data_IF_126185456484
#
_entry.id   IF_126185456484
#
_cell.length_a   1.000
_cell.length_b   1.000
_cell.length_c   1.000
_cell.angle_alpha   90.00
_cell.angle_beta   90.00
_cell.angle_gamma   90.00
#
_symmetry.space_group_name_H-M   'P 1'
#
loop_
_entity.id
_entity.type
_entity.pdbx_description
1 polymer ?
#
# COMPACT_ATOMS: atom_id res chain seq x y z
N UNK A 1 16.57 -24.69 -4.67
CA UNK A 1 15.62 -23.74 -4.21
C UNK A 1 14.24 -23.51 -5.00
N UNK A 2 13.74 -24.47 -4.22
CA UNK A 2 12.30 -24.19 -4.76
C UNK A 2 11.18 -22.78 -4.91
N UNK A 3 11.06 -22.08 -6.00
CA UNK A 3 10.39 -20.85 -5.76
C UNK A 3 9.14 -20.99 -5.19
N UNK A 4 8.54 -19.83 -4.90
CA UNK A 4 6.99 -19.78 -4.00
C UNK A 4 6.35 -19.80 -5.01
N UNK A 5 4.96 -21.11 -3.99
CA UNK A 5 4.40 -21.59 -5.25
C UNK A 5 3.15 -20.59 -5.79
N UNK A 6 2.74 -19.30 -5.16
CA UNK A 6 1.99 -18.44 -5.13
C UNK A 6 2.97 -17.91 -7.12
N UNK A 7 3.90 -17.26 -6.41
CA UNK A 7 4.52 -16.82 -7.97
C UNK A 7 4.42 -17.78 -9.70
N UNK A 8 4.35 -19.00 -8.93
CA UNK A 8 4.95 -20.15 -9.94
C UNK A 8 3.03 -20.57 -10.67
N UNK A 9 2.37 -19.95 -9.73
CA UNK A 9 0.62 -20.07 -10.33
C UNK A 9 0.60 -18.82 -11.22
N UNK A 10 0.87 -17.42 -10.50
CA UNK A 10 0.60 -16.24 -11.55
C UNK A 10 1.32 -16.33 -12.78
N UNK A 11 2.32 -17.07 -12.69
CA UNK A 11 3.63 -17.09 -14.27
C UNK A 11 2.98 -18.33 -15.33
N UNK A 12 2.26 -19.23 -14.20
CA UNK A 12 1.19 -20.59 -15.11
C UNK A 12 -0.16 -19.81 -16.21
N UNK A 13 -0.67 -19.13 -15.18
CA UNK A 13 -1.78 -18.10 -15.90
C UNK A 13 -1.78 -17.75 -17.11
N UNK A 14 -0.42 -16.25 -16.70
CA UNK A 14 0.22 -15.66 -17.85
C UNK A 14 0.47 -16.53 -19.07
N UNK A 15 0.92 -17.42 -19.31
CA UNK A 15 1.34 -18.33 -19.90
C UNK A 15 0.30 -19.14 -20.54
N UNK A 16 -0.74 -19.57 -20.07
CA UNK A 16 -1.81 -20.46 -20.43
C UNK A 16 -2.89 -19.21 -21.18
N UNK A 17 -2.82 -19.15 -22.59
CA UNK A 17 -4.09 -18.41 -23.07
C UNK A 17 -5.11 -19.08 -22.80
N UNK A 18 -6.18 -18.27 -23.00
CA UNK A 18 -7.98 -18.57 -22.83
C UNK A 18 -8.06 -19.66 -23.90
N UNK A 19 -8.63 -20.96 -23.43
CA UNK A 19 -9.07 -21.84 -24.29
C UNK A 19 -10.44 -21.76 -24.93
N UNK A 20 -10.81 -20.54 -24.94
CA UNK A 20 -11.86 -19.73 -25.72
C UNK A 20 -11.46 -19.92 -27.68
N UNK A 21 -10.46 -18.99 -27.70
CA UNK A 21 -9.96 -18.73 -28.94
C UNK A 21 -8.63 -19.85 -29.86
N UNK A 22 -8.63 -21.28 -29.25
CA UNK A 22 -8.30 -22.15 -29.75
C UNK A 22 -8.09 -22.62 -31.15
N UNK A 23 -8.98 -21.81 -31.66
CA UNK A 23 -9.90 -23.00 -33.34
C UNK A 23 -9.68 -21.97 -34.09
N UNK A 24 -7.79 -21.51 -34.69
CA UNK A 24 -7.71 -21.33 -36.10
C UNK A 24 -6.08 -21.88 -36.08
N UNK A 25 -6.24 -22.99 -36.64
CA UNK A 25 -5.34 -24.07 -37.06
C UNK A 25 -3.94 -23.38 -37.15
N UNK A 26 -3.11 -24.88 -37.91
CA UNK A 26 -1.71 -24.80 -38.07
C UNK A 26 -0.82 -25.08 -36.67
N UNK A 27 -0.07 -25.90 -36.20
CA UNK A 27 0.02 -26.97 -37.38
C UNK A 27 1.41 -27.50 -36.51
N UNK A 28 2.04 -28.82 -36.15
CA UNK A 28 3.22 -29.34 -36.30
C UNK A 28 3.61 -29.50 -34.38
N UNK A 29 4.06 -30.73 -34.00
CA UNK A 29 4.54 -32.13 -33.78
C UNK A 29 5.17 -31.44 -32.71
N UNK A 30 5.31 -31.67 -31.15
CA UNK A 30 6.12 -32.53 -30.60
C UNK A 30 7.80 -32.30 -31.18
N UNK A 31 8.75 -32.55 -30.52
CA UNK A 31 10.22 -33.36 -29.77
C UNK A 31 11.37 -32.52 -29.09
N UNK A 32 11.22 -33.36 -27.87
CA UNK A 32 12.57 -33.37 -27.36
C UNK A 32 13.90 -33.04 -28.07
N UNK A 33 15.15 -32.70 -27.57
CA UNK A 33 16.25 -32.94 -28.33
C UNK A 33 17.20 -31.83 -27.09
N UNK A 34 18.19 -32.36 -26.57
CA UNK A 34 19.50 -31.90 -25.97
C UNK A 34 20.41 -32.01 -27.16
N UNK A 35 21.71 -30.96 -27.15
CA UNK A 35 22.35 -31.39 -27.63
C UNK A 35 23.45 -30.12 -26.95
N UNK A 36 25.04 -30.57 -26.76
CA UNK A 36 26.42 -29.64 -26.21
C UNK A 36 27.11 -29.19 -27.26
N UNK A 37 27.70 -27.79 -27.40
CA UNK A 37 28.91 -27.53 -27.18
C UNK A 37 29.86 -27.04 -28.02
N UNK A 38 30.35 -26.39 -28.87
CA UNK A 38 31.63 -25.68 -29.15
C UNK A 38 31.73 -25.37 -30.32
N UNK A 39 33.14 -24.70 -30.57
CA UNK A 39 33.22 -23.16 -31.00
C UNK A 39 33.56 -22.70 -32.02
N UNK A 40 34.11 -22.04 -33.26
CA UNK A 40 35.41 -21.40 -33.46
C UNK A 40 35.42 -20.21 -34.43
N UNK A 41 36.52 -19.26 -34.53
CA UNK A 41 37.11 -18.54 -35.53
C UNK A 41 36.48 -17.57 -36.50
N UNK A 42 36.76 -15.56 -36.00
CA UNK A 42 37.45 -14.97 -37.06
C UNK A 42 37.24 -14.84 -38.29
N UNK A 43 37.06 -13.35 -38.57
CA UNK A 43 37.81 -12.42 -38.22
C UNK A 43 37.23 -10.97 -39.60
N UNK A 44 37.32 -9.77 -38.49
CA UNK A 44 37.81 -8.36 -38.87
C UNK A 44 36.94 -7.12 -40.23
N UNK A 45 37.49 -6.37 -40.70
CA UNK A 45 36.27 -5.28 -41.26
C UNK A 45 36.59 -4.48 -42.41
N UNK A 46 35.83 -3.50 -42.50
CA UNK A 46 36.01 -2.14 -43.12
C UNK A 46 34.83 -2.18 -44.11
N UNK A 47 34.06 -0.63 -43.98
CA UNK A 47 34.45 0.86 -44.31
C UNK A 47 33.85 1.47 -44.39
N UNK A 48 33.95 2.74 -44.47
CA UNK A 48 33.13 4.32 -44.40
C UNK A 48 32.58 5.05 -44.90
N UNK A 49 31.87 5.75 -44.86
CA UNK A 49 31.59 7.20 -45.83
C UNK A 49 29.64 7.43 -45.80
N UNK A 50 29.58 8.66 -45.19
CA UNK A 50 29.85 10.07 -45.33
C UNK A 50 28.44 10.36 -44.94
N UNK A 51 28.06 11.70 -44.24
CA UNK A 51 26.62 12.42 -44.47
C UNK A 51 26.77 13.68 -45.75
N UNK A 52 25.99 14.04 -45.98
CA UNK A 52 25.81 15.34 -46.57
C UNK A 52 24.58 15.84 -46.81
N UNK A 53 24.81 17.81 -46.56
CA UNK A 53 23.75 17.81 -46.18
C UNK A 53 23.26 19.27 -47.27
N UNK A 54 22.03 19.24 -47.88
CA UNK A 54 21.68 20.23 -49.13
C UNK A 54 20.28 21.02 -48.75
N UNK A 55 20.39 22.68 -48.89
CA UNK A 55 19.17 23.38 -48.12
C UNK A 55 18.60 24.06 -49.82
N UNK A 56 17.50 24.52 -49.96
CA UNK A 56 17.24 25.49 -50.94
C UNK A 56 15.91 25.35 -51.65
N UNK A 57 14.79 25.93 -51.73
CA UNK A 57 13.91 26.01 -52.68
C UNK A 57 14.11 27.18 -53.56
N UNK A 58 13.21 28.10 -54.50
CA UNK A 58 11.76 27.76 -55.23
C UNK A 58 12.14 27.92 -56.75
N UNK A 59 10.97 27.72 -57.38
CA UNK A 59 11.23 28.00 -58.71
C UNK A 59 9.67 28.28 -59.19
N UNK A 60 9.13 29.33 -59.89
CA UNK A 60 7.73 29.48 -60.31
C UNK A 60 7.12 29.70 -61.19
N UNK A 61 5.69 29.56 -61.49
CA UNK A 61 5.18 30.50 -62.97
C UNK A 61 3.34 30.11 -63.12
N UNK A 62 2.96 31.10 -62.41
CA UNK A 62 1.37 30.90 -63.03
C UNK A 62 1.85 31.21 -64.25
N UNK A 63 0.09 31.25 -65.20
CA UNK A 63 -0.80 31.89 -65.89
C UNK A 63 -2.24 31.37 -66.23
N UNK A 64 -3.11 32.03 -66.19
CA UNK A 64 -4.44 31.70 -66.15
C UNK A 64 -5.19 31.56 -67.13
N UNK A 65 -6.77 31.14 -67.34
CA UNK A 65 -7.30 31.89 -68.64
C UNK A 65 -8.59 31.12 -67.88
N UNK A 66 -9.78 31.74 -68.45
CA UNK A 66 -11.36 31.93 -68.02
C UNK A 66 -12.25 31.74 -68.38
N UNK A 67 -13.23 30.90 -67.27
CA UNK A 67 -14.70 31.30 -67.80
C UNK A 67 -15.45 30.09 -66.98
N UNK A 68 -16.91 31.15 -66.29
CA UNK A 68 -17.46 30.64 -65.48
C UNK A 68 -19.36 30.99 -65.94
N UNK A 69 -20.56 30.61 -65.14
CA UNK A 69 -21.02 29.64 -64.40
C UNK A 69 -21.56 28.40 -64.34
N UNK A 70 -22.51 27.44 -63.75
CA UNK A 70 -23.51 26.74 -63.34
C UNK A 70 -23.34 26.16 -62.24
N UNK A 71 -24.07 26.25 -61.18
CA UNK A 71 -24.39 26.47 -59.94
C UNK A 71 -25.16 24.41 -59.48
N UNK A 72 -24.31 23.34 -59.04
CA UNK A 72 -24.76 22.64 -58.51
C UNK A 72 -24.34 22.45 -57.15
N UNK A 73 -24.88 21.82 -56.08
CA UNK A 73 -24.86 21.75 -54.58
C UNK A 73 -23.47 20.38 -54.31
N UNK A 74 -22.72 21.32 -53.62
CA UNK A 74 -21.95 20.08 -52.59
C UNK A 74 -22.21 18.83 -51.83
N UNK A 75 -21.38 17.88 -52.38
CA UNK A 75 -21.54 17.07 -51.72
C UNK A 75 -20.33 16.58 -50.62
N UNK A 76 -20.31 16.82 -49.44
CA UNK A 76 -19.59 16.71 -47.95
C UNK A 76 -18.72 15.64 -48.44
N UNK A 77 -17.24 15.97 -48.07
CA UNK A 77 -16.08 16.12 -48.21
C UNK A 77 -16.01 15.35 -46.74
N UNK A 78 -15.09 13.59 -47.59
CA UNK A 78 -15.13 12.20 -46.44
C UNK A 78 -13.55 12.44 -46.59
N UNK A 79 -12.61 12.59 -47.03
CA UNK A 79 -11.38 12.42 -46.95
C UNK A 79 -10.34 13.28 -45.91
N UNK A 80 -10.84 13.30 -44.55
CA UNK A 80 -10.14 13.54 -43.53
C UNK A 80 -9.72 12.42 -42.81
N UNK A 81 -9.79 11.06 -42.99
CA UNK A 81 -9.26 10.10 -42.12
C UNK A 81 -8.01 9.16 -42.73
N UNK A 82 -7.53 9.98 -43.44
CA UNK A 82 -5.94 9.21 -43.54
C UNK A 82 -4.34 9.82 -43.03
N UNK A 83 -3.85 9.68 -42.18
CA UNK A 83 -2.72 9.88 -42.00
C UNK A 83 -2.05 9.14 -40.45
N UNK A 84 -2.91 7.92 -39.79
CA UNK A 84 -2.11 6.81 -38.78
C UNK A 84 -0.82 6.56 -39.94
N UNK A 85 -0.04 6.74 -39.95
CA UNK A 85 1.52 7.18 -40.12
C UNK A 85 1.80 4.93 -39.71
N UNK A 86 1.47 4.19 -40.22
CA UNK A 86 1.80 2.79 -39.43
C UNK A 86 3.16 2.74 -39.52
N UNK A 87 3.95 2.94 -38.57
CA UNK A 87 5.45 2.48 -38.70
C UNK A 87 5.30 1.15 -38.22
N UNK A 88 6.03 0.43 -39.03
CA UNK A 88 6.05 -1.25 -38.99
C UNK A 88 7.29 -1.86 -37.98
N UNK A 89 7.90 -1.10 -37.29
CA UNK A 89 9.39 -1.30 -36.59
C UNK A 89 8.51 -0.69 -34.85
N UNK A 90 7.74 0.31 -34.64
CA UNK A 90 7.35 0.49 -32.99
C UNK A 90 7.38 -1.33 -32.43
N UNK A 91 8.55 -1.62 -31.99
CA UNK A 91 8.61 -2.68 -30.93
C UNK A 91 7.50 -2.27 -29.69
N UNK A 92 6.83 -3.24 -29.12
CA UNK A 92 5.30 -2.92 -28.20
C UNK A 92 6.27 -2.46 -26.80
N UNK A 93 7.52 -1.83 -26.70
CA UNK A 93 8.39 -1.63 -26.31
C UNK A 93 7.64 -0.50 -25.53
N UNK A 94 7.08 -0.66 -23.69
CA UNK A 94 7.58 0.09 -22.71
C UNK A 94 7.41 1.72 -23.33
N UNK A 95 5.90 2.03 -22.96
CA UNK A 95 5.73 3.73 -22.84
C UNK A 95 6.35 3.77 -21.58
N UNK A 96 7.44 4.89 -21.86
CA UNK A 96 7.91 6.11 -20.45
C UNK A 96 6.86 6.08 -19.50
N UNK A 97 6.44 5.56 -18.19
CA UNK A 97 6.02 5.73 -17.00
C UNK A 97 6.33 7.05 -16.71
N UNK A 98 5.36 8.21 -16.78
CA UNK A 98 5.48 9.64 -16.78
C UNK A 98 6.24 9.55 -14.99
N UNK A 99 6.58 10.42 -14.71
CA UNK A 99 7.59 10.94 -13.75
C UNK A 99 6.57 11.11 -12.28
N UNK A 100 5.74 11.10 -12.69
CA UNK A 100 4.34 11.24 -11.25
C UNK A 100 3.87 10.07 -11.38
N UNK A 101 4.07 9.09 -12.28
CA UNK A 101 2.85 8.14 -12.30
C UNK A 101 3.56 6.72 -11.33
N UNK A 102 4.76 7.12 -10.64
CA UNK A 102 5.70 5.75 -10.01
C UNK A 102 5.98 6.35 -7.89
N UNK A 103 5.00 5.00 -7.95
CA UNK A 103 5.61 5.42 -6.22
C UNK A 103 6.84 5.83 -5.45
N UNK A 104 6.52 7.14 -4.60
CA UNK A 104 8.31 7.65 -3.86
C UNK A 104 7.85 7.60 -2.23
N UNK A 105 9.05 6.90 -1.87
CA UNK A 105 9.00 7.16 -0.47
C UNK A 105 8.59 8.46 0.25
N UNK A 106 8.82 9.49 -0.75
CA UNK A 106 8.33 10.98 0.25
C UNK A 106 6.66 11.01 0.05
N UNK A 107 6.21 10.27 -1.11
CA UNK A 107 4.56 10.48 -0.73
C UNK A 107 4.03 9.75 -0.11
N UNK A 108 4.68 8.28 0.61
CA UNK A 108 4.25 7.64 1.74
C UNK A 108 3.89 8.12 2.80
N UNK A 109 5.68 8.85 3.27
CA UNK A 109 5.62 9.66 4.42
C UNK A 109 4.59 10.95 4.77
N UNK A 110 4.34 12.06 3.14
CA UNK A 110 3.61 12.96 3.43
C UNK A 110 2.58 12.67 3.47
N UNK A 111 2.18 11.24 3.15
CA UNK A 111 0.26 11.06 3.21
C UNK A 111 -0.05 10.75 4.73
N UNK A 112 1.57 9.36 5.43
CA UNK A 112 1.24 9.03 6.44
C UNK A 112 1.17 10.43 7.38
N UNK A 113 2.49 11.54 7.20
CA UNK A 113 1.88 12.67 7.88
C UNK A 113 1.14 13.55 7.83
N UNK A 114 -0.07 13.63 6.73
CA UNK A 114 -1.06 14.08 6.92
C UNK A 114 -2.60 13.49 7.53
N UNK A 115 -2.49 11.81 7.16
CA UNK A 115 -3.04 11.45 8.23
C UNK A 115 -3.17 11.00 9.61
N UNK A 116 -2.24 10.91 10.24
CA UNK A 116 -1.71 11.03 11.98
C UNK A 116 -2.12 12.30 12.14
N UNK A 117 -1.95 13.88 11.67
CA UNK A 117 -2.37 15.23 11.53
C UNK A 117 -3.58 15.09 12.06
N UNK A 118 -4.65 14.38 11.03
CA UNK A 118 -6.39 14.19 11.48
C UNK A 118 -6.46 12.89 12.09
N UNK A 119 -5.55 12.05 12.54
CA UNK A 119 -5.83 11.32 13.73
C UNK A 119 -5.51 12.33 15.17
N UNK A 120 -4.99 13.19 15.07
CA UNK A 120 -4.46 14.12 16.44
C UNK A 120 -5.55 15.23 15.92
N UNK A 121 -6.14 15.68 15.10
CA UNK A 121 -7.47 16.52 15.24
C UNK A 121 -8.28 15.94 15.84
N UNK A 122 -9.14 14.84 15.25
CA UNK A 122 -9.96 13.84 15.51
C UNK A 122 -9.91 13.62 17.35
N UNK A 123 -8.36 13.46 17.52
CA UNK A 123 -8.03 13.40 18.87
C UNK A 123 -8.76 14.32 19.82
N UNK A 124 -8.10 15.83 19.69
CA UNK A 124 -8.75 16.84 20.13
C UNK A 124 -10.08 16.84 20.20
N UNK A 125 -10.59 17.24 19.03
CA UNK A 125 -12.10 17.37 19.25
C UNK A 125 -12.84 16.24 20.23
N UNK A 126 -12.79 14.53 20.33
CA UNK A 126 -12.95 13.64 21.30
C UNK A 126 -12.26 13.77 22.50
N UNK A 127 -11.47 14.55 22.97
CA UNK A 127 -10.94 14.79 24.10
C UNK A 127 -11.50 15.77 25.11
N UNK A 128 -12.55 16.68 24.44
CA UNK A 128 -13.22 17.52 24.94
C UNK A 128 -14.60 17.04 25.21
N UNK A 129 -15.27 15.86 23.70
CA UNK A 129 -16.25 15.31 23.75
C UNK A 129 -16.32 13.71 23.68
N UNK A 130 -15.67 13.29 24.81
CA UNK A 130 -15.34 11.45 24.93
C UNK A 130 -16.74 10.89 24.32
N UNK A 131 -17.82 11.07 24.72
CA UNK A 131 -18.36 10.38 23.73
C UNK A 131 -18.60 10.02 22.36
N UNK A 132 -17.67 10.81 21.32
CA UNK A 132 -17.36 11.01 20.38
C UNK A 132 -16.34 9.85 19.57
N UNK A 133 -15.89 9.14 21.09
CA UNK A 133 -15.32 8.00 20.65
C UNK A 133 -15.70 6.36 20.46
N UNK A 134 -17.17 6.42 19.89
CA UNK A 134 -17.99 5.25 20.09
C UNK A 134 -18.51 5.71 18.29
N UNK A 135 -18.74 6.99 17.78
CA UNK A 135 -18.79 7.35 16.30
C UNK A 135 -17.18 6.78 15.69
N UNK A 136 -15.94 7.29 16.36
CA UNK A 136 -14.91 7.35 16.07
C UNK A 136 -14.63 5.15 15.52
N UNK A 137 -15.26 4.72 17.31
CA UNK A 137 -15.12 3.49 16.75
C UNK A 137 -15.95 2.96 15.94
N UNK A 138 -16.99 2.99 15.66
CA UNK A 138 -18.22 2.68 14.46
C UNK A 138 -17.83 3.11 13.10
N UNK A 139 -17.40 4.62 13.43
CA UNK A 139 -16.88 5.00 12.08
C UNK A 139 -15.51 4.08 11.40
N UNK A 140 -14.54 4.14 12.20
CA UNK A 140 -13.18 3.79 12.11
C UNK A 140 -13.34 2.04 11.35
N UNK A 141 -13.92 1.28 12.26
CA UNK A 141 -14.37 0.01 12.29
C UNK A 141 -14.53 -0.45 10.35
N UNK A 142 -16.02 0.29 10.48
CA UNK A 142 -16.31 0.14 8.91
C UNK A 142 -15.42 0.82 7.60
N UNK A 143 -14.90 1.87 7.85
CA UNK A 143 -14.07 2.27 7.20
C UNK A 143 -12.80 1.48 6.76
N UNK A 144 -11.75 1.46 7.75
CA UNK A 144 -10.82 0.27 7.98
C UNK A 144 -11.48 -1.17 6.96
N UNK A 145 -12.08 -1.88 7.14
CA UNK A 145 -12.67 -2.65 6.70
C UNK A 145 -12.96 -2.35 5.29
N UNK A 146 -14.02 -1.55 4.66
CA UNK A 146 -14.05 -1.09 3.69
C UNK A 146 -12.29 -0.81 2.90
N UNK A 147 -11.76 0.16 3.38
CA UNK A 147 -10.26 0.29 2.97
C UNK A 147 -9.42 -1.11 2.84
N UNK A 148 -10.05 -1.68 3.41
CA UNK A 148 -8.88 -3.22 3.86
C UNK A 148 -9.44 -4.05 2.13
N UNK A 149 -10.36 -4.00 1.86
CA UNK A 149 -10.92 -4.81 0.87
C UNK A 149 -11.15 -4.05 -0.36
N UNK A 150 -10.87 -2.83 -0.77
CA UNK A 150 -11.07 -2.00 -1.74
C UNK A 150 -9.58 -2.38 -2.57
N UNK A 151 -10.30 -2.74 -4.09
CA UNK A 151 -8.65 -3.00 -4.88
C UNK A 151 -8.32 -1.34 -4.71
N UNK A 152 -8.45 -0.45 -5.30
CA UNK A 152 -8.59 0.72 -5.47
C UNK A 152 -8.53 1.57 -4.25
N UNK A 153 -7.79 2.18 -3.46
CA UNK A 153 -8.00 3.18 -2.25
C UNK A 153 -8.02 4.40 -2.70
N UNK A 154 -9.00 4.83 -1.99
CA UNK A 154 -9.71 6.07 -1.93
C UNK A 154 -9.21 7.11 -1.13
N UNK A 155 -8.25 8.11 -1.02
CA UNK A 155 -7.89 8.94 -0.46
C UNK A 155 -8.85 9.43 0.76
N UNK A 156 -9.69 10.03 0.09
CA UNK A 156 -10.95 10.39 1.48
C UNK A 156 -11.54 9.42 1.85
N UNK A 157 -11.59 7.57 1.45
CA UNK A 157 -11.83 7.26 2.84
C UNK A 157 -10.67 6.61 3.96
N UNK A 158 -9.58 7.14 3.58
CA UNK A 158 -8.06 6.99 4.26
C UNK A 158 -8.36 8.33 4.79
N UNK A 159 -8.80 9.37 4.61
CA UNK A 159 -8.59 10.74 5.66
C UNK A 159 -9.89 10.17 6.65
N UNK A 160 -10.79 9.72 6.27
CA UNK A 160 -11.93 9.60 7.12
C UNK A 160 -12.28 9.14 8.52
N UNK A 161 -11.24 7.63 7.48
CA UNK A 161 -10.58 6.55 8.72
C UNK A 161 -9.71 7.46 9.51
N UNK A 162 -8.58 7.92 9.22
CA UNK A 162 -8.04 8.56 10.15
C UNK A 162 -8.54 9.84 11.23
N UNK A 163 -9.60 10.68 10.86
CA UNK A 163 -10.46 11.32 11.36
C UNK A 163 -11.32 10.27 12.38
N UNK A 164 -11.38 9.34 12.40
CA UNK A 164 -12.27 8.27 13.10
C UNK A 164 -11.80 7.63 13.79
N UNK A 165 -10.34 7.09 14.01
CA UNK A 165 -9.19 6.24 14.97
C UNK A 165 -9.13 7.54 15.70
N UNK A 166 -8.78 9.33 15.47
CA UNK A 166 -8.32 10.07 15.98
C UNK A 166 -9.40 9.91 17.16
N UNK A 167 -11.22 10.20 16.70
CA UNK A 167 -12.25 10.56 17.52
C UNK A 167 -12.25 9.38 18.92
N UNK A 168 -11.62 7.97 18.38
CA UNK A 168 -11.82 6.74 19.52
C UNK A 168 -10.56 7.27 20.34
N UNK A 169 -9.51 7.13 19.72
CA UNK A 169 -8.37 7.48 20.23
C UNK A 169 -8.09 8.54 21.53
N UNK A 170 -8.58 9.69 21.15
CA UNK A 170 -9.02 11.00 21.75
C UNK A 170 -9.62 10.91 23.02
N UNK A 171 -11.01 10.12 22.40
CA UNK A 171 -12.10 9.82 24.10
C UNK A 171 -11.70 8.77 24.95
N UNK A 172 -10.77 7.55 24.83
CA UNK A 172 -10.64 6.93 25.45
C UNK A 172 -9.43 7.36 26.13
N UNK A 173 -8.20 8.30 25.54
CA UNK A 173 -7.13 9.07 26.22
C UNK A 173 -7.63 9.94 27.17
N UNK A 174 -8.68 11.05 26.60
CA UNK A 174 -9.16 11.46 27.60
C UNK A 174 -9.72 11.60 28.89
N UNK A 175 -10.51 9.78 28.84
CA UNK A 175 -10.94 9.03 29.64
C UNK A 175 -10.03 8.94 30.88
N UNK A 176 -8.89 8.17 29.87
CA UNK A 176 -7.98 7.61 30.83
C UNK A 176 -7.14 8.33 31.56
N UNK A 177 -6.60 9.46 31.05
CA UNK A 177 -5.72 10.48 31.80
C UNK A 177 -7.03 11.53 32.68
N UNK A 178 -8.17 10.94 32.94
CA UNK A 178 -8.72 11.64 34.24
C UNK A 178 -8.27 11.03 35.43
N UNK A 179 -8.45 9.30 35.37
CA UNK A 179 -8.01 8.48 36.39
C UNK A 179 -6.81 7.88 36.40
N UNK A 180 -5.70 8.70 35.58
CA UNK A 180 -4.73 8.30 35.45
C UNK A 180 -3.68 9.69 34.60
N UNK A 181 -3.37 10.88 35.53
CA UNK A 181 -2.93 12.12 35.13
C UNK A 181 -1.50 11.50 34.37
N UNK A 182 -1.13 12.18 32.94
CA UNK A 182 -0.27 12.20 32.48
C UNK A 182 0.11 10.97 31.64
N UNK A 183 -1.30 9.98 31.49
CA UNK A 183 -0.81 8.18 30.91
C UNK A 183 -0.49 8.76 29.60
N UNK A 184 -1.58 9.38 28.68
CA UNK A 184 -2.22 9.85 27.42
C UNK A 184 -0.29 10.40 26.85
N UNK A 185 0.50 11.23 27.41
CA UNK A 185 1.49 12.12 27.10
C UNK A 185 2.62 10.76 27.35
N UNK A 186 2.61 10.07 28.06
CA UNK A 186 3.47 9.08 28.32
C UNK A 186 3.27 7.93 27.33
N UNK A 187 2.10 7.55 27.22
CA UNK A 187 1.84 6.95 25.79
C UNK A 187 2.13 7.18 24.54
N UNK A 188 2.20 8.64 24.43
CA UNK A 188 2.53 9.12 23.23
C UNK A 188 3.92 9.28 22.84
N UNK A 189 4.66 9.62 23.83
CA UNK A 189 6.46 9.57 24.05
C UNK A 189 7.11 7.86 23.77
N UNK A 190 6.35 7.04 24.39
CA UNK A 190 6.76 5.96 24.45
C UNK A 190 6.33 5.03 22.85
N UNK A 191 5.40 5.92 22.47
CA UNK A 191 5.12 5.38 21.09
C UNK A 191 6.14 6.23 20.00
N UNK A 192 6.15 7.13 20.35
CA UNK A 192 7.46 7.67 19.36
C UNK A 192 8.65 7.11 19.61
N UNK A 193 9.05 6.78 20.59
CA UNK A 193 10.76 5.80 20.72
C UNK A 193 10.57 4.53 20.18
N UNK A 194 9.48 3.97 20.42
CA UNK A 194 9.13 3.23 19.69
C UNK A 194 9.27 2.60 18.38
N UNK A 195 8.34 3.57 17.48
CA UNK A 195 8.66 3.55 16.07
C UNK A 195 9.83 4.34 15.67
N UNK A 196 10.57 5.30 16.42
CA UNK A 196 11.55 6.20 15.90
C UNK A 196 12.82 4.94 15.69
N UNK A 197 13.12 3.95 16.87
CA UNK A 197 13.80 2.90 17.03
C UNK A 197 13.38 2.00 16.06
N UNK A 198 12.55 1.63 15.81
CA UNK A 198 12.19 0.66 14.99
C UNK A 198 12.20 1.27 13.39
N UNK A 199 12.32 2.02 13.06
CA UNK A 199 12.71 2.94 11.93
C UNK A 199 13.99 2.96 11.82
N UNK A 200 14.81 3.63 12.86
CA UNK A 200 15.95 3.38 13.07
C UNK A 200 16.97 2.04 12.64
N UNK A 201 16.57 1.18 13.16
CA UNK A 201 16.95 -0.30 13.04
C UNK A 201 16.80 -0.58 11.55
N UNK A 202 15.43 0.01 10.91
CA UNK A 202 15.00 -0.69 9.53
C UNK A 202 16.25 0.44 8.44
N UNK A 203 15.75 1.43 8.54
CA UNK A 203 16.53 2.18 7.77
C UNK A 203 17.59 1.98 7.28
N UNK A 204 18.78 1.63 8.77
CA UNK A 204 20.45 0.97 8.73
C UNK A 204 20.50 -0.49 8.11
N UNK A 205 19.01 -0.81 7.62
CA UNK A 205 18.87 -2.33 7.18
C UNK A 205 19.38 -3.39 8.20
N UNK A 206 18.96 -3.11 9.34
CA UNK A 206 19.55 -4.32 10.49
C UNK A 206 18.41 -5.12 10.24
N UNK A 207 16.94 -4.67 10.37
CA UNK A 207 16.28 -5.71 10.19
C UNK A 207 15.09 -5.20 9.43
N UNK A 208 14.21 -6.41 8.77
CA UNK A 208 13.01 -6.25 7.39
C UNK A 208 12.54 -7.71 8.28
N UNK A 209 11.06 -7.43 7.66
CA UNK A 209 9.76 -8.60 8.10
C UNK A 209 10.49 -9.44 7.46
N UNK A 210 10.38 -10.60 7.53
CA UNK A 210 10.05 -12.15 6.92
C UNK A 210 9.35 -12.68 7.36
N UNK A 211 9.08 -13.93 5.67
CA UNK A 211 8.00 -14.41 5.40
C UNK A 211 7.55 -15.28 6.37
N UNK A 212 8.86 -16.38 7.31
CA UNK A 212 8.48 -16.76 8.68
C UNK A 212 7.85 -15.75 9.74
N UNK A 213 8.30 -14.70 10.02
CA UNK A 213 7.68 -14.08 11.06
C UNK A 213 6.55 -13.45 10.82
N UNK A 214 6.23 -13.34 9.64
CA UNK A 214 4.58 -12.98 9.13
C UNK A 214 3.84 -13.52 9.54
N UNK A 215 4.06 -15.18 9.14
CA UNK A 215 3.39 -16.34 9.21
C UNK A 215 2.74 -16.36 10.68
N UNK A 216 3.85 -15.95 11.76
CA UNK A 216 3.65 -16.64 12.80
C UNK A 216 2.87 -14.72 13.56
N UNK A 217 3.20 -14.20 12.69
CA UNK A 217 2.61 -12.28 13.49
C UNK A 217 0.62 -12.68 13.13
N UNK A 218 0.54 -13.29 11.62
CA UNK A 218 -0.76 -13.80 11.39
C UNK A 218 -1.40 -14.60 12.07
N UNK A 219 -0.86 -15.47 12.39
CA UNK A 219 -1.53 -16.67 13.79
C UNK A 219 -1.91 -15.47 14.95
N UNK A 220 -1.27 -14.89 15.43
CA UNK A 220 -0.81 -14.00 16.75
C UNK A 220 -2.27 -12.63 16.70
N UNK A 221 -2.36 -12.40 15.50
CA UNK A 221 -3.53 -11.79 14.77
C UNK A 221 -4.80 -12.33 14.71
N UNK A 222 -5.13 -13.32 14.60
CA UNK A 222 -6.03 -14.16 14.72
C UNK A 222 -6.58 -14.76 15.70
N UNK A 223 -4.87 -14.74 17.13
CA UNK A 223 -5.56 -15.66 18.37
C UNK A 223 -5.97 -14.31 19.35
N UNK A 224 -5.25 -12.71 18.75
CA UNK A 224 -6.03 -11.86 19.37
C UNK A 224 -7.43 -11.18 19.13
N UNK A 225 -7.74 -11.68 17.89
CA UNK A 225 -8.95 -11.40 17.43
C UNK A 225 -10.17 -12.61 18.09
N UNK A 226 -9.79 -13.74 18.53
CA UNK A 226 -10.46 -15.02 18.93
C UNK A 226 -10.42 -14.27 20.68
N UNK A 227 -9.26 -14.10 21.15
CA UNK A 227 -9.14 -13.41 22.73
C UNK A 227 -9.95 -12.40 22.84
N UNK A 228 -10.44 -11.28 22.01
CA UNK A 228 -11.36 -10.33 21.84
C UNK A 228 -12.24 -10.84 22.38
N UNK A 229 -13.11 -11.63 20.97
CA UNK A 229 -14.29 -11.70 21.04
C UNK A 229 -14.55 -12.65 22.74
N UNK A 230 -13.90 -13.54 22.82
CA UNK A 230 -14.06 -14.63 24.29
C UNK A 230 -14.41 -13.57 25.22
N UNK A 231 -13.24 -12.63 25.34
CA UNK A 231 -13.15 -11.93 26.60
C UNK A 231 -14.67 -11.03 26.48
N UNK A 232 -15.08 -10.66 25.43
CA UNK A 232 -16.19 -9.37 25.19
C UNK A 232 -17.66 -10.19 25.63
N UNK A 233 -17.77 -11.41 24.84
CA UNK A 233 -18.54 -12.56 25.82
C UNK A 233 -18.64 -12.83 27.02
N UNK A 234 -17.75 -12.95 27.41
CA UNK A 234 -17.20 -13.42 28.68
C UNK A 234 -17.59 -12.37 29.57
N UNK A 235 -17.35 -10.82 29.34
CA UNK A 235 -18.28 -9.92 30.46
C UNK A 235 -19.81 -9.94 30.10
N UNK A 236 -20.45 -10.32 29.21
CA UNK A 236 -21.49 -10.20 29.40
C UNK A 236 -22.48 -11.56 29.56
N UNK A 237 -21.67 -12.53 30.15
CA UNK A 237 -21.69 -13.76 30.76
C UNK A 237 -21.84 -13.43 32.43
N UNK A 238 -20.50 -13.20 32.58
CA UNK A 238 -19.71 -13.23 34.12
C UNK A 238 -19.82 -12.13 34.57
N UNK A 239 -20.16 -10.90 34.06
CA UNK A 239 -19.84 -9.71 34.56
C UNK A 239 -18.93 -9.23 34.43
N UNK A 240 -17.65 -9.51 34.16
CA UNK A 240 -16.11 -9.01 34.15
C UNK A 240 -15.19 -9.56 33.03
N UNK A 241 -14.54 -8.92 31.97
CA UNK A 241 -14.05 -9.16 31.15
C UNK A 241 -13.11 -10.11 31.32
N UNK A 242 -12.39 -11.33 30.31
CA UNK A 242 -11.58 -12.04 30.96
C UNK A 242 -10.00 -11.09 31.20
N UNK A 243 -9.78 -10.08 30.63
CA UNK A 243 -8.71 -9.12 30.81
C UNK A 243 -8.69 -8.52 32.31
N UNK A 244 -9.87 -8.25 33.26
CA UNK A 244 -9.41 -8.27 34.54
C UNK A 244 -9.54 -9.03 35.40
N UNK A 245 -9.34 -10.88 35.22
CA UNK A 245 -8.59 -11.62 35.97
C UNK A 245 -7.37 -11.41 35.88
N UNK A 246 -6.99 -11.84 37.32
CA UNK A 246 -5.36 -11.69 37.71
C UNK A 246 -5.20 -13.27 37.97
N UNK A 247 -3.73 -13.89 37.93
CA UNK A 247 -3.54 -14.80 38.57
C UNK A 247 -2.17 -14.33 39.30
N UNK A 248 -1.79 -14.99 40.40
CA UNK A 248 -0.76 -14.60 41.25
C UNK A 248 -0.80 -12.91 41.44
N UNK A 249 -1.64 -12.21 41.21
CA UNK A 249 -1.66 -10.87 41.56
C UNK A 249 -1.78 -9.54 40.10
N UNK A 250 -0.56 -10.83 38.98
CA UNK A 250 -0.46 -10.01 38.20
C UNK A 250 -1.82 -10.40 36.91
N UNK A 251 -2.71 -8.95 36.62
CA UNK A 251 -3.86 -8.85 35.56
C UNK A 251 -3.22 -9.48 34.13
N UNK A 252 -4.11 -10.07 33.73
CA UNK A 252 -4.16 -11.43 32.51
C UNK A 252 -4.16 -10.02 31.16
N UNK A 253 -4.70 -9.07 31.59
CA UNK A 253 -4.63 -8.06 30.33
C UNK A 253 -3.35 -7.31 30.25
N UNK A 254 -2.15 -7.47 31.43
CA UNK A 254 -0.60 -6.71 31.21
C UNK A 254 0.11 -7.92 30.67
N UNK A 255 -0.50 -9.75 30.07
CA UNK A 255 0.45 -10.32 29.94
C UNK A 255 0.04 -10.28 28.32
N UNK A 256 -1.11 -10.48 27.99
CA UNK A 256 -1.74 -10.21 26.47
C UNK A 256 -1.26 -8.64 26.31
N UNK A 257 -0.96 -7.89 27.14
CA UNK A 257 -0.80 -6.30 26.25
C UNK A 257 0.74 -6.12 25.97
N UNK A 258 1.60 -6.94 26.24
CA UNK A 258 2.90 -7.03 25.94
C UNK A 258 3.47 -7.58 24.83
N UNK A 259 2.98 -8.91 24.96
CA UNK A 259 2.88 -9.57 23.60
C UNK A 259 1.79 -8.56 22.67
N UNK A 260 0.74 -8.14 22.62
CA UNK A 260 0.27 -6.91 21.60
C UNK A 260 1.31 -6.15 21.23
N UNK A 261 1.83 -5.20 22.24
CA UNK A 261 2.47 -4.60 21.66
C UNK A 261 4.20 -4.81 20.91
N UNK A 262 4.44 -6.26 20.94
CA UNK A 262 5.08 -6.53 20.24
C UNK A 262 4.88 -6.70 18.97
N UNK A 263 3.55 -7.01 19.15
CA UNK A 263 3.10 -7.43 17.63
C UNK A 263 2.36 -6.40 17.02
N UNK A 264 2.26 -5.13 17.58
CA UNK A 264 2.38 -4.07 16.70
C UNK A 264 3.62 -3.02 16.32
N UNK A 265 4.48 -3.68 16.98
CA UNK A 265 5.75 -3.22 16.60
C UNK A 265 6.22 -3.76 15.40
N UNK A 266 5.93 -4.53 15.40
CA UNK A 266 6.10 -6.17 14.36
C UNK A 266 5.38 -5.39 12.93
N UNK A 267 4.13 -5.20 13.39
CA UNK A 267 3.19 -4.82 12.46
C UNK A 267 4.18 -3.50 11.49
N UNK A 268 4.41 -2.41 12.25
CA UNK A 268 5.10 -1.42 11.78
C UNK A 268 6.02 -1.39 11.30
N UNK A 269 7.26 -3.02 11.61
CA UNK A 269 8.11 -3.07 10.90
C UNK A 269 7.71 -3.32 9.67
N UNK A 270 6.45 -4.27 9.29
CA UNK A 270 6.20 -4.87 8.36
C UNK A 270 5.32 -4.33 7.05
N UNK A 271 5.35 -3.15 7.90
CA UNK A 271 4.62 -1.63 6.93
C UNK A 271 5.60 -0.79 6.05
N UNK A 272 6.91 -0.80 7.11
CA UNK A 272 8.28 -0.17 6.76
C UNK A 272 8.56 -1.11 5.27
N UNK A 273 8.67 -2.59 5.46
CA UNK A 273 9.43 -3.75 4.82
C UNK A 273 8.42 -3.56 3.18
N UNK A 274 7.11 -3.69 3.67
CA UNK A 274 5.93 -3.79 2.24
C UNK A 274 6.37 -2.20 1.72
N UNK A 275 6.09 -0.80 2.72
CA UNK A 275 7.07 0.17 1.60
C UNK A 275 7.62 0.21 0.57
N UNK A 276 9.19 0.10 1.54
CA UNK A 276 10.34 -0.06 0.69
C UNK A 276 10.51 -1.10 -0.43
N UNK A 277 9.80 -2.61 -0.52
CA UNK A 277 9.65 -3.31 -1.20
C UNK A 277 8.95 -2.88 -2.90
N UNK A 278 7.47 -1.73 -2.30
CA UNK A 278 6.45 -1.20 -2.97
C UNK A 278 7.32 -0.09 -3.99
N UNK A 279 7.86 0.66 -3.31
CA UNK A 279 8.92 1.53 -3.51
C UNK A 279 9.81 0.95 -4.74
N UNK A 280 10.89 0.08 -4.25
CA UNK A 280 12.00 -0.56 -4.70
C UNK A 280 10.77 -1.19 -6.71
N UNK A 281 9.61 -1.88 -6.26
CA UNK A 281 9.08 -2.01 -7.63
C UNK A 281 8.67 -1.04 -8.54
N UNK A 282 8.35 -0.38 -8.62
CA UNK A 282 7.86 1.11 -8.83
C UNK A 282 6.62 0.65 -8.52
N UNK A 283 5.65 1.01 -8.08
CA UNK A 283 4.43 0.42 -7.74
C UNK A 283 3.55 1.75 -8.18
N UNK A 284 2.39 1.89 -9.09
CA UNK A 284 1.82 2.96 -9.39
C UNK A 284 1.49 4.28 -8.24
N UNK A 285 1.95 5.60 -8.13
CA UNK A 285 1.78 6.37 -6.93
C UNK A 285 0.31 6.44 -5.97
N UNK A 286 -0.54 5.94 -6.61
CA UNK A 286 -2.07 5.36 -6.23
C UNK A 286 -1.69 4.47 -4.56
N UNK A 287 -0.70 3.76 -4.72
CA UNK A 287 -0.85 2.93 -3.78
C UNK A 287 0.31 3.22 -2.28
N UNK A 288 0.72 4.56 -2.68
CA UNK A 288 0.86 5.69 -1.47
C UNK A 288 -0.07 5.71 -0.63
N UNK A 289 -1.17 5.67 -0.84
CA UNK A 289 -2.43 5.94 -0.07
C UNK A 289 -2.83 4.50 0.73
N UNK A 290 -2.63 3.92 -0.07
CA UNK A 290 -2.41 2.15 0.87
C UNK A 290 -1.62 1.97 1.79
N UNK A 291 -0.16 2.40 1.80
CA UNK A 291 0.70 2.37 2.40
C UNK A 291 0.87 3.49 3.31
N UNK A 292 0.56 4.13 3.38
CA UNK A 292 0.12 5.42 4.14
C UNK A 292 -1.00 4.91 5.43
N UNK A 293 -1.82 4.23 4.46
CA UNK A 293 -3.37 3.36 5.47
C UNK A 293 -2.80 3.04 6.90
N UNK A 294 -1.83 1.84 6.14
CA UNK A 294 -1.38 0.66 7.25
C UNK A 294 -0.33 1.52 7.81
N UNK A 295 0.75 1.92 7.77
CA UNK A 295 1.43 2.87 8.60
C UNK A 295 0.65 3.41 9.52
N UNK A 296 -0.59 4.41 9.32
CA UNK A 296 -1.30 4.99 9.64
C UNK A 296 -1.93 4.11 11.24
N UNK A 297 -2.45 3.17 10.63
CA UNK A 297 -2.98 2.40 11.30
C UNK A 297 -2.06 1.32 12.05
N UNK A 298 -1.04 0.67 12.11
CA UNK A 298 0.06 0.66 12.97
C UNK A 298 0.78 1.22 14.00
N UNK A 299 0.62 2.30 13.44
CA UNK A 299 0.98 3.59 14.53
C UNK A 299 -0.17 3.92 15.34
N UNK A 300 -1.54 3.86 14.95
CA UNK A 300 -2.36 3.99 16.08
C UNK A 300 -2.96 3.01 16.84
N UNK A 301 -2.28 1.53 16.22
CA UNK A 301 -3.07 0.49 16.87
C UNK A 301 -1.27 0.42 18.25
N UNK A 302 0.23 0.55 17.72
CA UNK A 302 0.79 1.08 18.58
C UNK A 302 0.69 1.51 19.95
N UNK A 303 0.20 2.55 19.82
CA UNK A 303 -0.49 3.99 20.81
C UNK A 303 -1.33 2.81 21.87
N UNK A 304 -2.64 2.06 21.29
CA UNK A 304 -3.23 1.98 22.12
C UNK A 304 -2.98 0.88 22.76
N UNK A 305 -2.04 -0.25 22.51
CA UNK A 305 -1.42 -0.91 23.00
C UNK A 305 -0.43 -0.43 24.42
N UNK A 306 0.28 0.47 23.95
CA UNK A 306 0.67 1.01 24.79
C UNK A 306 0.07 1.70 25.81
N UNK A 307 -0.73 2.12 25.78
CA UNK A 307 -1.74 3.22 26.62
C UNK A 307 -2.56 2.51 27.58
N UNK A 308 -2.74 0.95 26.85
CA UNK A 308 -3.44 0.37 28.10
C UNK A 308 -2.85 -0.48 28.49
N UNK A 309 -1.11 -0.72 28.37
CA UNK A 309 -0.32 -1.51 29.02
C UNK A 309 -0.44 -0.19 30.78
N UNK A 310 0.49 0.61 30.43
CA UNK A 310 0.40 1.88 30.74
C UNK A 310 -0.86 2.14 32.21
N UNK A 311 -2.01 1.82 31.73
CA UNK A 311 -3.37 1.53 32.22
C UNK A 311 -3.08 0.59 33.56
N UNK A 312 -2.79 -0.78 32.95
CA UNK A 312 -2.84 -1.88 33.75
C UNK A 312 -1.59 -1.73 34.40
N UNK A 313 -0.33 -0.93 34.24
CA UNK A 313 0.93 -0.76 34.95
C UNK A 313 0.21 0.22 36.50
N UNK A 314 -0.68 1.16 36.27
CA UNK A 314 -1.14 2.44 37.27
C UNK A 314 -1.94 1.68 38.37
N UNK A 315 -3.12 0.65 37.46
CA UNK A 315 -3.62 0.03 38.35
C UNK A 315 -2.98 -1.30 39.18
N UNK A 316 -2.25 -1.81 38.85
CA UNK A 316 -1.16 -2.37 39.92
C UNK A 316 -0.93 -1.83 41.31
N UNK A 317 -0.02 -0.19 40.79
CA UNK A 317 0.55 0.56 41.61
C UNK A 317 -0.30 1.25 42.51
N UNK A 318 -1.49 1.58 42.03
CA UNK A 318 -2.36 2.18 42.67
C UNK A 318 -3.28 1.03 43.86
N UNK A 319 -3.06 0.23 43.76
CA UNK A 319 -4.27 -1.49 44.47
C UNK A 319 -3.70 -1.45 46.21
N UNK A 320 -2.62 -0.63 46.50
CA UNK A 320 -2.09 -0.56 48.39
C UNK A 320 -2.78 1.16 48.54
#
# INVERSE_FOLDING_TARGET
MAGNPFINSIAKQNRQGDPRFGRFGAGGSSSQGQYQAQPNYSSEPQQYGQQTYGYGQPQPNQYAQYEQPYAQPQQADYDQYQQAQYDPYAQPGYAPVAEGDRLTMNDVIMKTGLNLALVVLGAAVSWYLPYLMFVGLIAGLILGIVNAVKRKVSPALVMLYSVSEGLLLGGISGLLNKSYPGIAIQALLASVIVAGLTLALFANGKIRATPKMTKIFMIGMFAYLIYGIVSWLGAGLFGSPLGSLSIGGIPLGLIVGLFTVAMATYSLLLDFTNTAEAVEAGLPERESWRLAFGLTASLVWLYIEILRILMYINEMVNRD
#
